data_IF_267434669635
#
_entry.id   IF_267434669635
#
_cell.length_a   1.000
_cell.length_b   1.000
_cell.length_c   1.000
_cell.angle_alpha   90.00
_cell.angle_beta   90.00
_cell.angle_gamma   90.00
#
_symmetry.space_group_name_H-M   'P 1'
#
loop_
_entity.id
_entity.type
_entity.pdbx_description
1 polymer ?
#
# COMPACT_ATOMS: atom_id res chain seq x y z
N UNK A 1 1.91 11.57 -17.48
CA UNK A 1 1.95 10.10 -17.22
C UNK A 1 -0.34 9.53 -17.08
N UNK A 2 -0.18 8.90 -17.83
CA UNK A 2 -1.67 8.49 -18.43
C UNK A 2 -1.68 7.76 -16.68
N UNK A 3 -2.91 8.03 -15.97
CA UNK A 3 -2.58 7.62 -14.52
C UNK A 3 -4.40 6.49 -14.96
N UNK A 4 -5.20 6.00 -15.95
CA UNK A 4 -5.63 5.46 -16.34
C UNK A 4 -5.94 3.88 -17.34
N UNK A 5 -5.16 3.93 -18.71
CA UNK A 5 -4.95 3.26 -19.32
C UNK A 5 -3.51 2.86 -19.27
N UNK A 6 -3.06 1.22 -19.25
CA UNK A 6 -2.06 1.11 -19.46
C UNK A 6 -2.08 -0.82 -19.51
N UNK A 7 -0.95 -1.71 -19.95
CA UNK A 7 -1.19 -3.22 -19.79
C UNK A 7 -2.01 -3.81 -19.18
N UNK A 8 -1.87 -3.52 -17.53
CA UNK A 8 -2.50 -4.27 -16.08
C UNK A 8 -3.79 -4.14 -17.00
N UNK A 9 -4.50 -2.76 -16.46
CA UNK A 9 -6.27 -1.92 -17.12
C UNK A 9 -6.33 -2.76 -18.74
N UNK A 10 -5.65 -2.93 -19.37
CA UNK A 10 -6.13 -3.30 -20.80
C UNK A 10 -6.06 -4.78 -20.29
N UNK A 11 -5.19 -5.87 -19.87
CA UNK A 11 -5.09 -7.51 -19.09
C UNK A 11 -6.64 -7.66 -18.39
N UNK A 12 -6.93 -6.91 -17.18
CA UNK A 12 -8.31 -7.07 -16.61
C UNK A 12 -9.54 -6.06 -17.37
N UNK A 13 -9.21 -6.00 -17.93
CA UNK A 13 -10.74 -5.05 -18.70
C UNK A 13 -11.36 -3.69 -17.64
N UNK A 14 -10.60 -2.83 -16.85
CA UNK A 14 -10.90 -2.25 -16.07
C UNK A 14 -10.19 -0.75 -16.36
N UNK A 15 -11.15 0.45 -16.34
CA UNK A 15 -10.84 1.88 -16.22
C UNK A 15 -9.74 2.42 -15.25
N UNK A 16 -9.47 2.03 -14.03
CA UNK A 16 -8.68 2.74 -13.27
C UNK A 16 -7.72 1.39 -12.90
N UNK A 17 -6.64 1.59 -12.29
CA UNK A 17 -5.33 0.69 -11.58
C UNK A 17 -5.72 0.50 -10.62
N UNK A 18 -6.81 0.42 -9.76
CA UNK A 18 -7.16 0.21 -8.89
C UNK A 18 -7.81 -1.14 -8.60
N UNK A 19 -7.31 -2.38 -7.75
CA UNK A 19 -7.41 -3.77 -7.67
C UNK A 19 -8.06 -4.27 -6.49
N UNK A 20 -9.05 -4.51 -5.99
CA UNK A 20 -9.40 -5.42 -4.55
C UNK A 20 -8.42 -6.76 -4.93
N UNK A 21 -7.79 -6.82 -4.11
CA UNK A 21 -7.35 -8.15 -3.28
C UNK A 21 -8.35 -9.23 -3.03
N UNK A 22 -8.01 -10.31 -3.47
CA UNK A 22 -8.82 -11.50 -3.20
C UNK A 22 -8.65 -11.96 -1.43
N UNK A 23 -9.72 -10.95 -0.80
CA UNK A 23 -9.08 -11.09 0.38
C UNK A 23 -9.98 -12.74 1.03
N UNK A 24 -9.82 -13.55 1.56
CA UNK A 24 -10.44 -14.87 1.79
C UNK A 24 -11.76 -14.21 2.40
N UNK A 25 -12.83 -14.92 1.87
CA UNK A 25 -14.46 -14.61 3.08
C UNK A 25 -14.79 -12.66 3.06
N UNK A 26 -13.80 -12.01 3.22
CA UNK A 26 -14.24 -10.59 3.26
C UNK A 26 -14.68 -10.31 1.50
N UNK A 27 -13.74 -10.73 0.33
CA UNK A 27 -14.25 -9.77 -1.06
C UNK A 27 -15.10 -11.24 -1.45
N UNK A 28 -16.96 -10.79 -1.37
CA UNK A 28 -17.56 -11.10 -2.11
C UNK A 28 -18.24 -11.20 -3.11
N UNK A 29 -18.95 -11.12 -3.53
CA UNK A 29 -19.73 -10.68 -4.96
C UNK A 29 -20.06 -8.95 -4.63
N UNK A 30 -20.81 -8.77 -3.49
CA UNK A 30 -21.25 -7.71 -3.52
C UNK A 30 -19.50 -6.45 -3.46
N UNK A 31 -18.78 -6.95 -2.46
CA UNK A 31 -17.37 -6.09 -3.06
C UNK A 31 -17.01 -5.73 -4.17
N UNK A 32 -16.75 -7.13 -5.46
CA UNK A 32 -16.16 -7.31 -6.05
C UNK A 32 -17.31 -6.79 -7.25
N UNK A 33 -18.67 -6.37 -6.90
CA UNK A 33 -19.32 -5.19 -7.87
C UNK A 33 -19.52 -4.21 -7.79
N UNK A 34 -19.28 -3.60 -6.24
CA UNK A 34 -18.86 -2.44 -5.95
C UNK A 34 -17.58 -1.38 -6.82
N UNK A 35 -16.75 -1.91 -6.73
CA UNK A 35 -15.25 -2.21 -7.48
C UNK A 35 -15.31 -1.79 -8.62
N UNK A 36 -15.72 -3.11 -8.94
CA UNK A 36 -16.03 -3.17 -10.97
C UNK A 36 -16.99 -1.84 -11.32
N UNK A 37 -18.05 -1.45 -10.66
CA UNK A 37 -18.82 -0.62 -11.14
C UNK A 37 -17.96 1.06 -10.90
N UNK A 38 -17.43 0.93 -9.62
CA UNK A 38 -16.44 2.10 -9.90
C UNK A 38 -14.92 2.43 -11.20
N UNK A 39 -15.33 1.47 -11.84
CA UNK A 39 -14.09 1.11 -13.02
C UNK A 39 -13.09 1.03 -12.59
N UNK A 40 -12.97 0.05 -11.36
CA UNK A 40 -11.82 -0.79 -10.51
C UNK A 40 -11.61 -2.37 -11.28
N UNK A 41 -10.75 -3.25 -10.81
CA UNK A 41 -11.09 -4.54 -10.97
C UNK A 41 -11.38 -5.93 -9.50
N UNK A 42 -11.51 -6.11 -9.50
CA UNK A 42 -11.76 -7.13 -8.19
C UNK A 42 -12.14 -8.68 -8.31
N UNK A 43 -10.81 -9.31 -7.18
CA UNK A 43 -10.84 -10.32 -7.04
C UNK A 43 -11.87 -10.74 -6.02
N UNK A 44 -12.73 -12.33 -6.29
CA UNK A 44 -13.32 -12.67 -5.08
C UNK A 44 -12.30 -14.13 -4.69
N UNK A 45 -12.53 -13.49 -3.14
CA UNK A 45 -11.60 -14.57 -1.90
C UNK A 45 -12.31 -15.95 -1.84
N UNK A 46 -11.03 -16.84 -2.43
CA UNK A 46 -12.38 -18.25 -2.73
C UNK A 46 -10.82 -19.08 -1.74
N UNK A 47 -10.37 -18.64 -1.01
CA UNK A 47 -9.03 -19.80 -0.51
C UNK A 47 -9.80 -20.55 0.63
N UNK A 48 -9.81 -22.05 0.12
CA UNK A 48 -10.72 -23.15 1.06
C UNK A 48 -12.03 -22.87 0.89
N UNK A 49 -12.83 -22.20 0.18
CA UNK A 49 -14.00 -22.21 -0.38
C UNK A 49 -14.91 -23.59 -0.68
N UNK A 50 -15.65 -23.77 -0.25
CA UNK A 50 -16.86 -24.99 -1.57
C UNK A 50 -17.12 -24.66 -2.31
N UNK A 51 -16.98 -25.65 -4.02
CA UNK A 51 -16.90 -25.05 -4.60
C UNK A 51 -18.64 -24.10 -5.49
N UNK A 52 -19.64 -25.02 -4.79
CA UNK A 52 -20.65 -24.52 -4.21
C UNK A 52 -20.72 -22.46 -3.98
N UNK A 53 -20.07 -22.23 -3.40
CA UNK A 53 -19.73 -20.93 -2.71
C UNK A 53 -19.43 -20.27 -4.00
N UNK A 54 -18.52 -20.74 -4.69
CA UNK A 54 -17.26 -19.98 -5.96
C UNK A 54 -18.88 -19.65 -6.89
N UNK A 55 -19.60 -20.75 -6.94
CA UNK A 55 -20.57 -20.98 -8.18
C UNK A 55 -21.56 -19.61 -7.64
N UNK A 56 -21.82 -19.90 -6.44
CA UNK A 56 -23.10 -18.53 -6.10
C UNK A 56 -22.62 -17.28 -6.36
N UNK A 57 -21.07 -17.45 -5.68
CA UNK A 57 -20.58 -15.44 -5.93
C UNK A 57 -20.11 -15.38 -7.25
N UNK A 58 -20.00 -16.19 -8.25
CA UNK A 58 -19.97 -15.72 -9.53
C UNK A 58 -21.06 -15.39 -10.09
N UNK A 59 -22.18 -16.29 -10.07
CA UNK A 59 -23.65 -16.11 -10.67
C UNK A 59 -24.22 -14.98 -10.35
N UNK A 60 -23.88 -14.79 -9.05
CA UNK A 60 -24.29 -13.40 -8.39
C UNK A 60 -23.90 -11.90 -9.39
N UNK A 61 -22.57 -11.96 -9.30
CA UNK A 61 -21.47 -11.34 -10.47
C UNK A 61 -21.84 -10.80 -11.23
N UNK A 62 -23.03 -12.15 -12.37
CA UNK A 62 -22.99 -12.25 -13.63
C UNK A 62 -24.43 -11.85 -14.03
N UNK A 63 -25.35 -12.04 -12.64
CA UNK A 63 -26.94 -11.44 -12.43
C UNK A 63 -26.90 -10.07 -12.37
N UNK A 64 -25.71 -8.97 -11.77
CA UNK A 64 -25.25 -8.07 -12.17
C UNK A 64 -24.68 -7.69 -13.31
N UNK A 65 -24.24 -7.99 -14.24
CA UNK A 65 -24.44 -7.69 -15.82
C UNK A 65 -22.28 -7.50 -15.67
N UNK A 66 -21.66 -7.98 -14.26
CA UNK A 66 -20.67 -7.58 -14.39
C UNK A 66 -19.78 -9.44 -14.88
N UNK A 67 -18.74 -9.14 -16.12
CA UNK A 67 -17.92 -10.27 -17.04
C UNK A 67 -16.76 -9.98 -16.52
N UNK A 68 -16.49 -9.01 -15.95
CA UNK A 68 -14.88 -8.71 -15.81
C UNK A 68 -14.60 -8.48 -14.23
N UNK A 69 -14.26 -9.75 -13.75
CA UNK A 69 -13.97 -10.00 -12.41
C UNK A 69 -12.95 -11.09 -12.15
N UNK A 70 -12.19 -11.38 -11.41
CA UNK A 70 -11.59 -12.86 -11.13
C UNK A 70 -11.66 -13.21 -9.50
N UNK A 71 -10.88 -14.41 -9.55
CA UNK A 71 -11.08 -15.56 -8.62
C UNK A 71 -9.86 -15.79 -8.26
N UNK A 72 -9.50 -15.43 -6.42
CA UNK A 72 -8.17 -15.94 -6.14
C UNK A 72 -8.50 -17.18 -5.27
N UNK A 73 -7.43 -18.18 -5.39
CA UNK A 73 -7.17 -19.52 -5.06
C UNK A 73 -5.93 -19.64 -4.34
N UNK A 74 -5.58 -20.39 -3.27
CA UNK A 74 -4.44 -20.47 -3.18
C UNK A 74 -4.27 -21.96 -2.96
N UNK A 75 -3.48 -22.60 -3.64
CA UNK A 75 -2.81 -24.08 -3.99
C UNK A 75 -1.97 -24.69 -2.43
N UNK A 76 -1.16 -23.93 -1.99
CA UNK A 76 -0.56 -24.77 -1.01
C UNK A 76 -1.37 -24.54 0.35
N UNK A 77 -2.57 -23.97 0.12
CA UNK A 77 -3.21 -23.44 1.46
C UNK A 77 -4.52 -24.20 1.59
N UNK A 78 -4.68 -25.02 0.18
CA UNK A 78 -6.17 -25.72 0.03
C UNK A 78 -5.96 -27.20 -0.26
N UNK A 79 -6.67 -28.11 0.33
CA UNK A 79 -6.29 -29.98 0.32
C UNK A 79 -6.76 -30.12 -0.85
N UNK A 80 -5.89 -31.33 -1.70
CA UNK A 80 -5.25 -31.30 -2.66
C UNK A 80 -6.98 -31.91 -3.77
N UNK A 81 -7.57 -32.58 -2.99
CA UNK A 81 -8.97 -32.89 -3.86
C UNK A 81 -10.15 -31.55 -3.92
N UNK A 82 -9.95 -30.99 -2.85
CA UNK A 82 -11.15 -29.20 -2.96
C UNK A 82 -10.19 -28.60 -3.51
N UNK A 83 -9.16 -28.48 -4.09
CA UNK A 83 -7.91 -27.81 -4.89
C UNK A 83 -8.54 -28.10 -6.46
N UNK A 84 -8.23 -29.42 -6.82
CA UNK A 84 -8.91 -30.30 -7.96
C UNK A 84 -10.02 -29.75 -8.27
N UNK A 85 -11.15 -29.89 -7.36
CA UNK A 85 -12.49 -29.67 -7.74
C UNK A 85 -12.62 -28.10 -7.81
N UNK A 86 -12.05 -27.03 -7.07
CA UNK A 86 -11.75 -25.60 -7.51
C UNK A 86 -11.73 -25.06 -8.71
N UNK A 87 -10.17 -25.80 -9.39
CA UNK A 87 -9.88 -25.89 -10.55
C UNK A 87 -10.42 -26.00 -11.54
N UNK A 88 -11.30 -27.10 -11.59
CA UNK A 88 -12.43 -27.79 -12.39
C UNK A 88 -13.60 -26.50 -12.50
N UNK A 89 -14.16 -26.62 -11.29
CA UNK A 89 -15.15 -25.01 -11.06
C UNK A 89 -14.80 -24.31 -11.99
N UNK A 90 -13.86 -23.56 -11.50
CA UNK A 90 -13.51 -22.11 -12.16
C UNK A 90 -13.28 -22.48 -13.73
N UNK A 91 -12.75 -23.03 -14.27
CA UNK A 91 -12.75 -23.93 -15.74
C UNK A 91 -14.00 -23.86 -16.56
N UNK A 92 -14.89 -24.48 -15.71
CA UNK A 92 -16.63 -24.81 -16.38
C UNK A 92 -17.55 -23.47 -16.15
N UNK A 93 -17.04 -22.70 -15.21
CA UNK A 93 -17.38 -21.58 -15.14
C UNK A 93 -16.73 -19.97 -16.26
N UNK A 94 -15.79 -20.41 -16.92
CA UNK A 94 -15.02 -19.53 -17.47
C UNK A 94 -14.79 -18.02 -16.85
N UNK A 95 -14.42 -18.41 -16.01
CA UNK A 95 -13.63 -17.34 -15.10
C UNK A 95 -12.58 -16.66 -15.95
N UNK A 96 -12.30 -15.15 -16.70
CA UNK A 96 -11.46 -14.51 -17.18
C UNK A 96 -10.51 -14.24 -16.68
N UNK A 97 -10.22 -14.29 -15.15
CA UNK A 97 -8.78 -14.12 -14.26
C UNK A 97 -8.76 -14.71 -12.97
N UNK A 98 -7.64 -15.57 -12.67
CA UNK A 98 -7.20 -16.56 -11.69
C UNK A 98 -5.94 -15.26 -10.74
N UNK A 99 -6.16 -15.84 -9.58
CA UNK A 99 -4.62 -14.98 -8.63
C UNK A 99 -5.03 -16.37 -7.99
N UNK A 100 -3.77 -16.46 -7.83
CA UNK A 100 -2.25 -17.43 -6.87
C UNK A 100 -1.45 -16.71 -6.29
N UNK A 101 -1.50 -17.85 -5.34
CA UNK A 101 -0.46 -16.96 -4.22
C UNK A 101 0.31 -17.80 -3.30
N UNK A 102 1.27 -17.75 -2.85
CA UNK A 102 1.76 -18.87 -2.10
C UNK A 102 3.30 -19.58 -3.04
N UNK A 103 3.09 -20.96 -2.71
CA UNK A 103 4.33 -21.51 -3.51
C UNK A 103 4.09 -21.39 -4.82
N UNK A 104 4.92 -21.55 -6.14
CA UNK A 104 4.50 -21.26 -7.46
C UNK A 104 4.27 -22.65 -7.85
N UNK A 105 2.88 -23.05 -8.12
CA UNK A 105 2.57 -24.18 -8.72
C UNK A 105 2.31 -24.46 -10.26
N UNK A 106 2.94 -24.55 -10.85
CA UNK A 106 3.12 -24.45 -12.69
C UNK A 106 2.48 -25.32 -13.12
N UNK A 107 1.57 -26.54 -12.16
CA UNK A 107 0.64 -27.53 -12.97
C UNK A 107 -1.12 -26.48 -13.00
N UNK A 108 -0.71 -25.99 -11.93
CA UNK A 108 -2.54 -25.39 -11.75
C UNK A 108 -2.27 -24.36 -12.90
N UNK A 109 -1.28 -23.13 -13.13
CA UNK A 109 -0.92 -22.61 -14.08
C UNK A 109 -1.31 -22.97 -15.57
N UNK A 110 -0.78 -23.94 -15.34
CA UNK A 110 -1.04 -24.64 -17.42
C UNK A 110 -1.75 -24.52 -17.54
N UNK A 111 -3.05 -25.60 -16.30
CA UNK A 111 -4.54 -25.64 -16.32
C UNK A 111 -5.49 -24.58 -16.53
N UNK A 112 -4.87 -23.55 -15.87
CA UNK A 112 -5.77 -22.08 -16.21
C UNK A 112 -5.68 -21.48 -18.18
N UNK A 113 -4.22 -21.58 -18.22
CA UNK A 113 -3.79 -21.23 -19.49
C UNK A 113 -4.39 -22.19 -20.44
N UNK A 114 -4.67 -23.23 -20.53
CA UNK A 114 -4.91 -24.36 -21.55
C UNK A 114 -6.29 -23.81 -21.76
N UNK A 115 -7.33 -23.14 -20.67
CA UNK A 115 -8.47 -22.90 -20.77
C UNK A 115 -8.76 -21.68 -21.30
N UNK A 116 -7.14 -20.58 -21.60
CA UNK A 116 -7.76 -19.36 -21.87
C UNK A 116 -7.92 -18.38 -20.72
N UNK A 117 -7.39 -18.67 -19.31
CA UNK A 117 -7.83 -17.83 -18.28
C UNK A 117 -6.64 -17.36 -17.97
N UNK A 118 -6.24 -16.21 -17.64
CA UNK A 118 -5.33 -15.27 -17.61
C UNK A 118 -5.27 -15.54 -16.09
N UNK A 119 -3.71 -15.47 -15.66
CA UNK A 119 -3.13 -15.97 -14.72
C UNK A 119 -2.69 -14.86 -13.85
N UNK A 120 -2.94 -14.01 -12.72
CA UNK A 120 -2.00 -13.09 -11.65
C UNK A 120 -1.28 -13.90 -10.64
N UNK A 121 -0.65 -13.53 -10.60
CA UNK A 121 0.71 -14.68 -9.46
C UNK A 121 1.10 -13.13 -8.26
N UNK A 122 0.57 -13.86 -6.79
CA UNK A 122 0.62 -13.08 -5.77
C UNK A 122 2.62 -13.26 -5.51
N UNK A 123 3.22 -12.32 -5.44
CA UNK A 123 4.67 -13.05 -5.21
C UNK A 123 5.27 -12.23 -4.50
N UNK A 124 6.67 -12.34 -3.39
CA UNK A 124 7.20 -11.69 -2.25
C UNK A 124 8.57 -11.70 -2.64
N UNK A 125 8.94 -12.25 -3.61
CA UNK A 125 10.13 -12.35 -3.84
C UNK A 125 10.39 -11.97 -5.29
N UNK A 126 11.81 -11.41 -5.52
CA UNK A 126 11.96 -11.64 -7.21
C UNK A 126 12.33 -12.62 -7.87
N UNK A 127 12.64 -13.59 -6.70
CA UNK A 127 13.15 -14.98 -7.91
C UNK A 127 11.66 -15.83 -7.85
N UNK A 128 10.12 -15.53 -6.81
CA UNK A 128 9.58 -15.54 -6.95
C UNK A 128 8.81 -15.02 -8.24
N UNK A 129 8.79 -13.98 -8.45
CA UNK A 129 8.37 -12.74 -10.08
C UNK A 129 9.05 -14.20 -11.23
N UNK A 130 10.34 -13.87 -11.06
CA UNK A 130 10.88 -14.59 -12.46
C UNK A 130 10.49 -16.09 -12.67
N UNK A 131 10.22 -17.10 -11.60
CA UNK A 131 9.29 -17.93 -11.57
C UNK A 131 8.13 -18.33 -11.88
N UNK A 132 7.32 -17.34 -11.57
CA UNK A 132 5.86 -16.97 -11.66
C UNK A 132 5.75 -16.76 -12.93
N UNK A 133 6.50 -15.74 -13.98
CA UNK A 133 6.68 -15.76 -15.12
C UNK A 133 6.82 -16.63 -16.17
N UNK A 134 7.65 -17.27 -15.82
CA UNK A 134 8.31 -18.68 -16.53
C UNK A 134 7.12 -19.79 -16.25
N UNK A 135 6.40 -20.17 -15.68
CA UNK A 135 5.34 -20.64 -15.21
C UNK A 135 4.26 -20.46 -16.37
N UNK A 136 4.13 -19.60 -17.02
CA UNK A 136 3.03 -18.70 -17.60
C UNK A 136 2.35 -17.58 -16.83
N UNK A 137 2.37 -16.89 -15.92
CA UNK A 137 1.79 -16.34 -14.93
C UNK A 137 1.85 -14.80 -16.22
N UNK A 138 0.46 -14.01 -16.38
CA UNK A 138 0.33 -13.20 -16.80
C UNK A 138 0.17 -11.70 -16.70
N UNK A 139 0.29 -11.19 -15.25
CA UNK A 139 0.64 -10.44 -14.44
C UNK A 139 0.96 -11.14 -13.45
N UNK A 140 1.81 -9.64 -11.98
CA UNK A 140 2.33 -10.39 -11.12
C UNK A 140 1.84 -9.21 -10.09
N UNK A 141 1.77 -9.68 -8.70
CA UNK A 141 1.07 -8.85 -7.75
C UNK A 141 2.28 -8.69 -6.68
N UNK A 142 3.22 -7.84 -6.66
CA UNK A 142 4.52 -7.73 -5.64
C UNK A 142 3.52 -6.82 -4.18
N UNK A 143 3.95 -8.12 -3.31
CA UNK A 143 3.66 -7.89 -1.77
C UNK A 143 4.76 -7.91 -1.06
N UNK A 144 4.62 -6.49 -0.76
CA UNK A 144 5.44 -5.92 0.21
C UNK A 144 4.88 -6.62 1.82
N UNK A 145 5.87 -6.53 3.00
CA UNK A 145 5.66 -6.70 4.25
C UNK A 145 5.38 -5.92 4.43
N UNK A 146 4.71 -4.71 4.43
CA UNK A 146 3.33 -3.61 5.07
C UNK A 146 2.15 -4.61 4.96
N UNK A 147 2.03 -5.41 3.79
CA UNK A 147 0.41 -6.03 3.68
C UNK A 147 0.25 -6.71 4.98
N UNK A 148 -1.34 -6.28 5.19
CA UNK A 148 -2.02 -7.08 5.94
C UNK A 148 -2.49 -8.84 5.45
N UNK A 149 -2.83 -9.64 6.22
CA UNK A 149 -3.13 -10.80 6.22
C UNK A 149 -1.65 -11.48 5.65
N UNK A 150 -1.72 -13.04 5.33
CA UNK A 150 -0.56 -13.84 4.80
C UNK A 150 0.67 -12.91 4.29
N UNK A 151 1.77 -12.72 4.55
CA UNK A 151 2.79 -12.21 4.57
C UNK A 151 4.08 -13.10 3.56
N UNK A 152 4.59 -13.35 2.21
CA UNK A 152 4.81 -13.58 1.54
C UNK A 152 6.26 -13.66 1.89
N UNK A 153 6.83 -12.37 1.50
CA UNK A 153 8.31 -12.00 1.76
C UNK A 153 8.33 -11.31 2.39
N UNK A 154 9.95 -10.59 2.84
CA UNK A 154 10.41 -10.21 4.37
C UNK A 154 10.76 -8.45 3.73
N UNK A 155 10.67 -8.48 2.47
CA UNK A 155 11.41 -6.98 1.79
C UNK A 155 10.05 -5.72 1.96
N UNK A 156 10.61 -4.85 1.85
CA UNK A 156 9.65 -3.50 1.52
C UNK A 156 9.14 -3.59 0.47
N UNK A 157 8.31 -2.78 0.36
CA UNK A 157 7.29 -2.74 -0.95
C UNK A 157 8.21 -1.62 -1.91
N UNK A 158 8.99 -0.83 -1.38
CA UNK A 158 9.82 0.13 -2.15
C UNK A 158 11.03 -0.86 -2.34
N UNK A 159 11.31 -1.81 -2.18
CA UNK A 159 12.65 -2.13 -2.20
C UNK A 159 12.15 -3.32 -3.71
N UNK A 160 11.25 -4.37 -3.05
CA UNK A 160 10.51 -5.43 -3.96
C UNK A 160 9.94 -4.83 -5.37
N UNK A 161 9.45 -3.72 -4.80
CA UNK A 161 8.75 -3.66 -6.34
C UNK A 161 9.63 -2.72 -7.84
N UNK A 162 10.43 -2.30 -7.50
CA UNK A 162 11.30 -1.53 -8.51
C UNK A 162 12.19 -3.02 -8.77
N UNK A 163 12.54 -3.47 -8.08
CA UNK A 163 13.56 -5.08 -8.28
C UNK A 163 12.54 -5.76 -8.83
N UNK A 164 11.52 -5.74 -8.90
CA UNK A 164 10.36 -7.01 -9.42
C UNK A 164 10.15 -6.16 -11.14
N UNK A 165 9.83 -5.01 -11.06
CA UNK A 165 9.61 -4.53 -12.43
C UNK A 165 10.88 -5.22 -13.36
N UNK A 166 12.43 -4.65 -12.69
CA UNK A 166 13.29 -4.58 -13.41
C UNK A 166 13.30 -6.21 -13.95
N UNK A 167 13.05 -7.19 -13.38
CA UNK A 167 13.51 -8.80 -13.54
C UNK A 167 12.25 -9.53 -14.70
N UNK A 168 11.13 -8.87 -14.59
CA UNK A 168 9.81 -9.51 -15.85
C UNK A 168 9.64 -8.40 -16.44
N UNK A 169 8.59 -8.95 -17.50
CA UNK A 169 8.31 -8.59 -18.62
C UNK A 169 6.77 -8.00 -18.44
N UNK A 170 5.74 -8.86 -17.77
CA UNK A 170 4.87 -8.91 -17.59
C UNK A 170 4.86 -8.16 -16.91
N UNK A 171 3.07 -7.15 -16.85
CA UNK A 171 2.83 -6.67 -15.56
C UNK A 171 3.00 -6.59 -14.57
N UNK A 172 3.50 -5.55 -14.13
CA UNK A 172 3.22 -5.83 -12.08
C UNK A 172 2.21 -4.62 -11.51
N UNK A 173 1.32 -5.47 -10.29
CA UNK A 173 0.70 -4.39 -9.50
C UNK A 173 1.13 -4.36 -8.50
N UNK A 174 1.48 -3.11 -7.58
CA UNK A 174 1.56 -3.12 -6.30
C UNK A 174 0.86 -3.11 -4.83
N UNK A 175 1.36 -3.98 -3.89
CA UNK A 175 0.29 -4.26 -2.65
C UNK A 175 1.09 -4.38 -1.53
N UNK A 176 0.16 -4.00 -0.57
CA UNK A 176 0.88 -4.18 0.97
C UNK A 176 1.34 -2.49 1.38
N UNK A 177 0.35 -2.18 2.64
CA UNK A 177 0.61 -0.80 3.01
C UNK A 177 -0.22 0.49 2.34
N UNK A 178 -0.83 0.12 1.07
CA UNK A 178 -1.42 1.56 0.31
C UNK A 178 -2.59 1.63 1.12
N UNK A 179 -3.27 2.84 0.79
CA UNK A 179 -4.84 3.33 1.28
C UNK A 179 -4.77 4.89 0.29
N UNK A 180 -3.91 5.74 -0.07
CA UNK A 180 -4.15 6.95 -0.21
C UNK A 180 -3.59 7.09 -2.23
N UNK A 181 -4.17 8.00 -2.30
CA UNK A 181 -3.55 8.49 -3.98
C UNK A 181 -2.28 8.93 -4.23
N UNK A 182 -1.64 9.15 -3.32
CA UNK A 182 -0.33 9.05 -2.77
C UNK A 182 0.56 7.82 -3.07
N UNK A 183 -0.62 7.42 -2.34
CA UNK A 183 -0.14 5.40 -2.39
C UNK A 183 0.43 5.46 -4.30
N UNK A 184 -0.90 5.60 -4.87
CA UNK A 184 -0.84 4.89 -6.09
C UNK A 184 0.17 5.28 -6.89
N UNK A 185 0.47 6.72 -6.91
CA UNK A 185 1.31 7.82 -7.42
C UNK A 185 2.87 6.96 -7.20
N UNK A 186 3.06 6.76 -6.47
CA UNK A 186 4.54 6.30 -5.67
C UNK A 186 4.68 5.00 -6.20
N UNK A 187 3.33 4.28 -6.40
CA UNK A 187 3.69 2.99 -7.16
C UNK A 187 3.85 2.79 -8.12
N UNK A 188 2.96 3.67 -8.97
CA UNK A 188 3.20 4.06 -10.60
C UNK A 188 4.64 4.72 -10.94
N UNK A 189 5.39 5.33 -10.10
CA UNK A 189 6.24 6.03 -10.04
C UNK A 189 7.68 4.80 -9.86
N UNK A 190 7.09 3.78 -9.18
CA UNK A 190 8.67 2.99 -9.08
C UNK A 190 8.17 1.76 -10.13
N UNK A 191 7.13 1.87 -11.03
CA UNK A 191 7.55 1.29 -12.27
C UNK A 191 6.09 0.32 -12.39
N UNK A 192 5.32 0.38 -11.30
CA UNK A 192 3.63 -0.56 -11.17
C UNK A 192 2.77 -0.12 -12.07
N UNK A 193 1.93 -0.72 -12.62
CA UNK A 193 0.63 -0.54 -13.52
C UNK A 193 -0.69 -0.60 -12.92
N UNK A 194 -0.47 -0.61 -11.26
CA UNK A 194 -1.82 -0.47 -10.57
C UNK A 194 -1.28 -0.73 -9.24
N UNK A 195 -1.93 -0.66 -8.59
CA UNK A 195 -2.22 -0.91 -6.83
C UNK A 195 -3.38 -1.79 -6.48
N UNK A 196 -3.01 -2.67 -5.68
CA UNK A 196 -3.67 -3.40 -5.25
C UNK A 196 -3.99 -3.37 -3.29
N UNK A 197 -5.69 -3.07 -3.16
CA UNK A 197 -5.89 -3.14 -1.93
C UNK A 197 -6.54 -4.17 -1.11
N UNK A 198 -6.22 -4.29 -0.05
CA UNK A 198 -7.00 -5.34 0.75
C UNK A 198 -7.48 -4.48 1.79
N UNK A 199 -6.74 -3.99 2.92
CA UNK A 199 -7.38 -3.18 4.37
C UNK A 199 -8.10 -2.00 4.33
N UNK A 200 -7.69 -1.09 2.95
CA UNK A 200 -8.18 -0.01 2.51
C UNK A 200 -10.11 -0.30 1.69
N UNK A 201 -9.70 -1.43 1.69
CA UNK A 201 -11.47 -1.73 0.77
C UNK A 201 -12.12 -2.89 1.75
N UNK A 202 -11.51 -3.29 2.80
CA UNK A 202 -12.07 -4.09 4.05
C UNK A 202 -12.82 -3.05 4.83
N UNK A 203 -12.49 -1.80 4.84
CA UNK A 203 -12.97 -0.87 5.37
C UNK A 203 -14.26 -0.16 4.46
N UNK A 204 -14.88 -1.07 3.97
CA UNK A 204 -16.48 -0.69 3.28
C UNK A 204 -17.59 -1.42 3.35
N UNK A 205 -18.66 -0.48 3.30
CA UNK A 205 -19.55 -1.08 3.77
C UNK A 205 -20.38 -2.46 2.88
N UNK A 206 -19.78 -2.40 1.83
CA UNK A 206 -20.02 -4.26 0.93
C UNK A 206 -18.72 -5.05 1.75
N UNK A 207 -17.92 -4.80 1.86
CA UNK A 207 -16.84 -5.85 2.40
C UNK A 207 -17.85 -6.75 3.49
N UNK A 208 -17.61 -8.25 3.16
CA UNK A 208 -18.12 -9.09 4.50
C UNK A 208 -16.98 -9.26 5.31
N UNK A 209 -16.44 -8.52 5.93
CA UNK A 209 -16.06 -8.45 7.08
C UNK A 209 -17.01 -7.90 8.03
N UNK A 210 -16.60 -8.83 9.80
CA UNK A 210 -17.51 -7.93 10.32
C UNK A 210 -17.51 -6.87 11.28
N UNK A 211 -18.51 -5.91 11.75
CA UNK A 211 -18.75 -4.72 11.80
C UNK A 211 -17.33 -4.37 12.94
N UNK A 212 -16.97 -4.99 13.92
CA UNK A 212 -16.25 -5.04 14.73
C UNK A 212 -15.03 -4.76 14.35
N UNK A 213 -14.52 -5.48 12.95
CA UNK A 213 -12.73 -5.76 12.84
C UNK A 213 -13.08 -4.55 11.70
N UNK A 214 -13.91 -4.06 11.33
CA UNK A 214 -14.15 -2.34 10.27
C UNK A 214 -13.75 -1.35 11.28
N UNK A 215 -14.75 -1.97 12.86
CA UNK A 215 -14.39 -0.35 13.66
C UNK A 215 -12.67 -0.53 14.75
N UNK A 216 -12.39 -2.09 14.88
CA UNK A 216 -10.99 -1.62 15.06
C UNK A 216 -10.09 -1.17 14.10
N UNK A 217 -10.26 -1.04 12.56
CA UNK A 217 -8.96 -0.60 11.58
C UNK A 217 -9.38 0.14 11.66
N UNK A 218 -10.44 1.34 11.92
CA UNK A 218 -10.49 2.58 12.04
C UNK A 218 -10.13 3.69 13.29
N UNK A 219 -9.73 2.30 14.11
CA UNK A 219 -9.18 3.20 15.19
C UNK A 219 -7.36 2.60 15.68
N UNK A 220 -7.24 2.16 14.26
CA UNK A 220 -6.08 1.23 14.89
C UNK A 220 -4.69 2.61 13.76
N UNK A 221 -3.57 2.42 14.07
CA UNK A 221 -2.28 3.09 13.50
C UNK A 221 -1.36 1.85 12.90
N UNK A 222 -0.56 2.51 12.15
CA UNK A 222 0.15 1.48 11.41
C UNK A 222 1.24 0.97 12.26
N UNK A 223 1.44 1.05 13.74
CA UNK A 223 2.17 0.56 14.88
C UNK A 223 1.33 -0.34 15.33
N UNK A 224 -0.22 -0.15 15.43
CA UNK A 224 -0.64 -1.47 16.06
C UNK A 224 -0.92 -2.53 15.01
N UNK A 225 -0.07 -2.72 14.58
CA UNK A 225 0.13 -3.98 13.25
C UNK A 225 1.18 -4.47 13.54
N UNK A 226 1.17 -5.83 13.75
CA UNK A 226 1.88 -7.16 14.30
C UNK A 226 2.56 -8.38 13.06
N UNK A 227 3.34 -8.61 12.97
CA UNK A 227 3.95 -9.48 11.90
C UNK A 227 4.24 -11.24 12.61
N UNK A 228 3.22 -11.85 12.60
CA UNK A 228 3.35 -13.21 13.94
C UNK A 228 2.99 -14.11 12.86
N UNK A 229 3.76 -15.36 13.96
CA UNK A 229 3.17 -16.71 13.03
C UNK A 229 2.41 -17.27 13.88
N UNK A 230 1.88 -16.54 14.90
CA UNK A 230 0.63 -17.27 15.80
C UNK A 230 -0.23 -17.51 15.52
N UNK A 231 -1.19 -16.57 14.39
CA UNK A 231 -2.29 -17.40 13.58
C UNK A 231 -1.66 -18.58 12.41
N UNK A 232 -1.70 -19.78 12.78
CA UNK A 232 -0.80 -21.06 11.93
C UNK A 232 -1.94 -22.14 11.94
N UNK A 233 -3.23 -22.08 12.37
CA UNK A 233 -4.33 -23.24 12.15
C UNK A 233 -4.84 -23.04 10.16
N UNK A 234 -4.84 -24.32 9.82
CA UNK A 234 -5.68 -24.18 8.62
C UNK A 234 -4.31 -23.37 7.22
N UNK A 235 -2.74 -23.03 7.93
CA UNK A 235 -2.02 -22.61 6.86
C UNK A 235 -0.90 -23.94 6.94
N UNK A 236 -0.03 -23.38 5.88
CA UNK A 236 1.16 -24.06 5.68
C UNK A 236 1.88 -23.96 6.64
N UNK A 237 3.10 -24.61 7.82
CA UNK A 237 3.58 -23.68 8.93
C UNK A 237 4.72 -22.88 8.23
N UNK A 238 5.18 -21.76 9.46
CA UNK A 238 6.12 -20.77 9.16
C UNK A 238 5.67 -19.57 8.03
N UNK A 239 4.22 -20.17 8.16
CA UNK A 239 3.36 -19.09 7.51
C UNK A 239 3.12 -17.65 8.22
N UNK A 240 4.03 -16.49 7.92
CA UNK A 240 3.85 -15.72 8.79
C UNK A 240 2.65 -14.21 7.91
N UNK A 241 1.67 -13.83 9.52
CA UNK A 241 0.17 -12.73 9.12
C UNK A 241 0.55 -11.43 9.91
N UNK A 242 0.27 -10.52 9.27
CA UNK A 242 0.14 -9.03 9.73
C UNK A 242 -1.26 -8.87 10.51
N UNK A 243 -1.52 -8.97 11.29
CA UNK A 243 -3.08 -8.63 11.93
C UNK A 243 -2.88 -7.69 13.01
N UNK A 244 -3.79 -6.77 13.58
CA UNK A 244 -4.01 -5.47 14.84
C UNK A 244 -3.29 -6.77 15.83
N UNK A 245 -2.44 -6.05 16.69
CA UNK A 245 -2.36 -6.51 18.19
C UNK A 245 -3.08 -6.60 18.90
N UNK A 246 -3.67 -7.82 19.30
CA UNK A 246 -4.62 -8.46 20.77
C UNK A 246 -3.18 -9.26 21.71
N UNK A 247 -4.36 -9.78 22.45
CA UNK A 247 -3.98 -10.37 23.91
C UNK A 247 -3.60 -11.71 23.45
N UNK A 248 -3.64 -11.94 21.90
CA UNK A 248 -3.37 -13.86 21.09
C UNK A 248 -2.11 -13.20 21.02
N UNK A 249 -2.03 -12.07 20.03
CA UNK A 249 -0.43 -11.77 19.42
C UNK A 249 0.44 -11.15 20.51
N UNK A 250 0.04 -10.81 21.95
CA UNK A 250 0.86 -10.48 23.34
C UNK A 250 1.04 -11.61 23.66
N UNK A 251 0.78 -13.14 23.71
CA UNK A 251 0.72 -14.21 24.24
C UNK A 251 0.03 -14.23 25.61
N UNK A 252 -0.87 -13.24 25.92
CA UNK A 252 -1.85 -13.16 27.27
C UNK A 252 -2.61 -14.16 27.00
N UNK A 253 -3.12 -14.88 26.12
CA UNK A 253 -4.36 -16.01 25.63
C UNK A 253 -3.51 -16.98 25.03
N UNK A 254 -4.22 -18.18 25.28
CA UNK A 254 -4.07 -19.45 24.80
C UNK A 254 -2.84 -20.31 25.73
N UNK A 255 -2.12 -20.04 26.44
CA UNK A 255 -0.57 -20.17 27.05
C UNK A 255 0.01 -21.20 26.37
N UNK A 256 0.17 -22.35 27.25
CA UNK A 256 0.90 -23.28 26.16
C UNK A 256 0.67 -24.60 25.94
N UNK A 257 -0.87 -24.27 25.45
CA UNK A 257 -1.78 -25.40 24.73
C UNK A 257 -1.61 -24.62 23.38
N UNK A 258 -0.81 -24.52 22.41
CA UNK A 258 -1.08 -24.48 21.48
C UNK A 258 -1.46 -25.74 20.72
N UNK A 259 -1.85 -27.00 21.15
CA UNK A 259 -2.09 -27.87 20.69
C UNK A 259 -3.67 -28.39 20.99
N UNK A 260 -4.14 -27.59 21.79
CA UNK A 260 -5.47 -27.45 22.18
C UNK A 260 -6.41 -26.40 20.62
N UNK A 261 -7.35 -27.39 20.37
CA UNK A 261 -8.22 -26.62 19.62
C UNK A 261 -9.47 -26.10 20.40
N UNK A 262 -9.18 -24.96 20.87
CA UNK A 262 -9.63 -24.31 21.83
C UNK A 262 -11.15 -23.25 20.82
N UNK A 263 -12.14 -23.56 21.17
CA UNK A 263 -13.28 -23.01 19.68
C UNK A 263 -13.75 -21.14 20.76
N UNK A 264 -13.15 -20.43 19.76
CA UNK A 264 -14.05 -18.86 20.13
C UNK A 264 -15.15 -18.51 19.24
N UNK A 265 -15.67 -19.33 18.79
CA UNK A 265 -16.36 -18.70 17.58
C UNK A 265 -17.35 -19.51 17.09
N UNK A 266 -17.93 -19.54 16.04
CA UNK A 266 -18.23 -20.47 15.12
C UNK A 266 -18.90 -19.41 13.73
N UNK A 267 -19.36 -20.24 12.96
CA UNK A 267 -19.73 -19.56 11.39
C UNK A 267 -20.17 -21.24 11.08
N UNK A 268 -21.80 -20.93 10.87
CA UNK A 268 -22.67 -21.97 10.02
C UNK A 268 -22.31 -23.38 10.61
N UNK A 269 -22.52 -23.48 12.24
CA UNK A 269 -21.88 -24.88 12.98
C UNK A 269 -20.62 -24.93 12.45
N UNK A 270 -19.81 -24.53 11.89
CA UNK A 270 -18.65 -24.75 11.76
C UNK A 270 -17.48 -23.93 12.80
N UNK A 271 -16.95 -24.95 13.82
CA UNK A 271 -16.25 -24.21 14.82
C UNK A 271 -14.75 -23.66 14.74
N UNK A 272 -15.47 -22.41 14.96
CA UNK A 272 -13.66 -21.50 14.76
C UNK A 272 -12.74 -21.67 16.18
N UNK A 273 -11.95 -21.93 15.64
CA UNK A 273 -10.63 -22.12 16.46
C UNK A 273 -9.88 -20.64 17.29
N UNK A 274 -9.29 -20.79 18.06
CA UNK A 274 -7.88 -19.80 18.77
C UNK A 274 -6.53 -20.05 18.14
N UNK A 275 -5.73 -19.31 17.11
CA UNK A 275 -5.05 -19.62 16.44
C UNK A 275 -5.35 -20.06 14.77
N UNK A 276 -6.36 -20.09 14.43
CA UNK A 276 -6.93 -20.13 13.00
C UNK A 276 -6.68 -18.81 12.57
N UNK A 277 -6.05 -19.04 11.12
CA UNK A 277 -6.40 -17.79 9.94
C UNK A 277 -7.70 -17.47 9.97
N UNK A 278 -8.75 -17.91 10.13
CA UNK A 278 -10.33 -17.24 10.74
C UNK A 278 -10.15 -16.07 10.97
N UNK A 279 -10.77 -15.09 10.02
CA UNK A 279 -10.80 -13.38 10.10
C UNK A 279 -12.33 -13.13 10.46
N UNK A 280 -12.71 -12.81 11.38
CA UNK A 280 -13.95 -12.18 11.40
C UNK A 280 -14.80 -11.56 10.59
N UNK A 281 -15.98 -12.17 9.97
CA UNK A 281 -17.25 -12.37 9.00
C UNK A 281 -18.14 -11.87 9.67
N UNK A 282 -18.88 -11.63 8.61
CA UNK A 282 -20.86 -11.58 9.31
C UNK A 282 -21.15 -12.23 9.54
N UNK A 283 -20.91 -13.42 8.62
CA UNK A 283 -21.59 -14.65 8.93
C UNK A 283 -21.03 -15.07 10.19
N UNK A 284 -20.48 -15.10 10.80
CA UNK A 284 -19.30 -15.48 12.54
C UNK A 284 -20.29 -14.73 13.72
N UNK A 285 -19.96 -15.80 14.54
CA UNK A 285 -20.44 -15.19 16.05
C UNK A 285 -18.81 -15.74 17.18
N UNK A 286 -19.34 -15.28 17.89
CA UNK A 286 -17.70 -15.52 19.15
C UNK A 286 -17.04 -14.20 19.64
N UNK A 287 -15.91 -14.45 19.96
CA UNK A 287 -14.90 -13.35 20.55
C UNK A 287 -14.08 -12.87 19.64
N UNK A 288 -14.52 -12.27 18.19
CA UNK A 288 -13.73 -11.41 17.56
C UNK A 288 -12.16 -10.67 17.80
N UNK A 289 -12.17 -10.36 18.73
CA UNK A 289 -10.86 -10.14 19.66
C UNK A 289 -9.50 -11.07 19.61
N UNK A 290 -10.02 -12.13 19.74
CA UNK A 290 -9.13 -13.38 19.40
C UNK A 290 -8.99 -14.41 18.07
N UNK A 291 -9.22 -13.43 17.17
CA UNK A 291 -9.52 -14.01 15.65
C UNK A 291 -8.25 -13.26 15.06
N UNK A 292 -7.86 -13.83 13.95
CA UNK A 292 -7.31 -13.40 13.29
C UNK A 292 -7.73 -11.76 12.27
N UNK A 293 -7.48 -10.97 13.08
CA UNK A 293 -7.59 -9.12 12.49
C UNK A 293 -7.01 -8.75 11.49
N UNK A 294 -6.78 -9.23 10.52
CA UNK A 294 -5.68 -8.85 9.52
C UNK A 294 -6.38 -7.80 8.55
N UNK A 295 -4.46 -6.47 9.02
CA UNK A 295 -4.26 -5.53 8.57
C UNK A 295 -2.93 -5.25 8.00
N UNK A 296 -2.45 -4.24 7.35
CA UNK A 296 -1.86 -3.74 6.42
C UNK A 296 -1.31 -2.52 7.39
N UNK A 297 0.03 -2.31 7.19
CA UNK A 297 0.63 -1.01 7.96
C UNK A 297 0.04 0.41 7.29
N UNK A 298 -1.03 0.81 5.75
CA UNK A 298 -1.54 1.12 5.83
C UNK A 298 -2.70 1.88 6.44
N UNK A 299 -3.34 0.61 7.54
CA UNK A 299 -4.34 1.09 8.23
C UNK A 299 -4.72 2.54 9.03
N UNK A 300 -3.41 3.25 9.50
CA UNK A 300 -3.24 4.05 10.22
C UNK A 300 -4.64 5.76 9.10
N UNK A 301 -3.99 5.44 7.92
CA UNK A 301 -4.49 6.18 6.98
C UNK A 301 -6.29 5.96 6.11
N UNK A 302 -7.07 4.82 6.91
CA UNK A 302 -8.40 4.56 6.91
C UNK A 302 -9.12 5.72 8.00
N UNK A 303 -9.90 6.15 7.44
CA UNK A 303 -10.64 7.23 9.01
C UNK A 303 -12.47 6.97 9.00
N UNK A 304 -12.60 6.15 8.20
CA UNK A 304 -14.40 5.97 8.05
C UNK A 304 -14.64 4.55 7.11
N UNK A 305 -16.18 4.41 7.02
CA UNK A 305 -16.61 3.52 6.57
C UNK A 305 -17.44 3.87 5.77
N UNK A 306 -16.71 3.57 4.08
CA UNK A 306 -17.61 4.40 3.32
C UNK A 306 -18.05 3.33 2.03
N UNK A 307 -18.77 3.46 1.15
CA UNK A 307 -19.29 2.65 0.24
C UNK A 307 -17.68 2.55 -0.57
N UNK A 308 -17.16 1.11 -1.31
CA UNK A 308 -15.71 1.28 -2.24
C UNK A 308 -16.09 1.38 -2.95
N UNK A 309 -17.07 1.85 -4.02
CA UNK A 309 -16.86 2.74 -5.03
C UNK A 309 -16.63 4.69 -4.70
N UNK A 310 -17.04 5.34 -3.30
CA UNK A 310 -16.54 6.29 -2.79
C UNK A 310 -14.87 6.06 -2.47
N UNK A 311 -14.47 5.52 -1.77
CA UNK A 311 -13.10 5.03 -1.52
C UNK A 311 -11.79 5.60 -2.52
N UNK A 312 -12.71 4.39 -3.98
CA UNK A 312 -11.66 4.40 -5.10
C UNK A 312 -11.35 5.70 -5.75
N UNK A 313 -13.08 7.15 -5.73
CA UNK A 313 -13.01 7.87 -6.07
C UNK A 313 -12.10 8.70 -5.66
N UNK A 314 -12.50 8.92 -4.03
CA UNK A 314 -11.56 9.57 -3.34
C UNK A 314 -9.60 9.33 -3.38
N UNK A 315 -9.25 8.72 -3.60
CA UNK A 315 -7.88 7.34 -4.17
C UNK A 315 -7.52 8.06 -5.25
N UNK A 316 -8.44 8.42 -6.40
CA UNK A 316 -8.02 8.57 -7.80
C UNK A 316 -8.03 10.61 -8.13
N UNK A 317 -9.29 11.43 -7.26
CA UNK A 317 -8.89 12.33 -6.91
C UNK A 317 -8.18 13.06 -6.68
N UNK A 318 -7.45 12.39 -5.37
CA UNK A 318 -5.95 12.60 -4.59
C UNK A 318 -4.99 12.59 -5.26
N UNK A 319 -4.81 11.79 -6.49
CA UNK A 319 -3.50 11.34 -7.14
C UNK A 319 -3.77 12.42 -8.32
N UNK A 320 -4.76 13.13 -8.85
CA UNK A 320 -5.39 13.40 -10.27
C UNK A 320 -5.22 15.17 -9.37
N UNK A 321 -5.20 15.60 -8.17
CA UNK A 321 -4.62 16.68 -7.74
C UNK A 321 -3.58 16.39 -7.54
N UNK A 322 -2.73 15.97 -6.72
CA UNK A 322 -1.04 16.04 -6.59
C UNK A 322 -0.62 16.01 -8.53
N UNK A 323 -1.29 15.31 -9.47
CA UNK A 323 -0.62 15.45 -10.96
C UNK A 323 -0.60 16.68 -11.49
N UNK A 324 -1.85 17.22 -11.00
CA UNK A 324 -2.47 18.52 -11.52
C UNK A 324 -1.65 19.81 -10.77
N UNK A 325 -1.18 19.66 -9.60
CA UNK A 325 -0.60 20.53 -8.83
C UNK A 325 0.88 20.68 -9.46
N UNK A 326 1.36 19.27 -10.13
CA UNK A 326 2.84 19.33 -9.93
C UNK A 326 2.76 19.46 -11.59
N UNK A 327 1.56 19.80 -12.87
CA UNK A 327 1.88 20.05 -14.41
C UNK A 327 1.42 21.85 -14.13
N UNK A 328 0.88 22.50 -13.23
CA UNK A 328 1.09 23.77 -13.38
C UNK A 328 2.30 24.91 -13.02
N UNK A 329 3.28 23.94 -12.82
CA UNK A 329 5.00 24.38 -12.04
C UNK A 329 5.40 24.55 -14.08
N UNK A 330 4.77 23.66 -14.94
CA UNK A 330 5.40 23.94 -16.45
C UNK A 330 5.21 25.11 -17.23
N UNK A 331 4.30 25.95 -17.09
CA UNK A 331 3.55 27.10 -18.11
C UNK A 331 4.63 28.19 -17.90
N UNK A 332 4.88 28.72 -19.06
CA UNK A 332 6.11 29.64 -19.69
C UNK A 332 5.57 30.85 -18.45
N UNK A 333 6.36 31.61 -17.97
CA UNK A 333 6.00 32.89 -17.05
C UNK A 333 5.78 33.92 -18.36
N UNK A 334 4.95 34.42 -18.91
CA UNK A 334 4.62 35.86 -19.43
C UNK A 334 3.36 36.82 -19.10
N UNK A 335 4.10 37.68 -18.14
CA UNK A 335 3.49 38.67 -18.33
C UNK A 335 3.06 39.34 -16.78
N UNK A 336 3.97 40.54 -16.90
CA UNK A 336 3.11 41.70 -15.39
C UNK A 336 3.41 41.73 -14.06
N UNK A 337 4.52 41.99 -13.73
CA UNK A 337 4.70 42.66 -12.47
C UNK A 337 3.65 44.12 -12.39
N UNK A 338 2.87 44.25 -11.27
CA UNK A 338 2.21 45.60 -11.08
C UNK A 338 3.01 45.97 -9.79
N UNK A 339 3.88 46.98 -10.08
CA UNK A 339 3.97 47.74 -8.86
C UNK A 339 3.19 48.39 -7.57
N UNK A 340 2.76 48.27 -6.23
CA UNK A 340 2.31 48.85 -5.62
C UNK A 340 3.39 49.22 -4.62
N UNK A 341 3.79 51.03 -5.03
CA UNK A 341 4.53 51.33 -3.42
C UNK A 341 3.66 51.97 -2.84
N UNK A 342 4.08 51.58 -1.78
CA UNK A 342 3.47 52.15 -0.58
C UNK A 342 3.97 52.20 0.58
N UNK A 343 4.56 53.10 0.98
CA UNK A 343 5.35 53.31 2.09
C UNK A 343 5.00 53.43 3.98
N UNK A 344 5.24 52.47 4.29
CA UNK A 344 5.62 52.41 5.70
C UNK A 344 6.64 52.00 6.81
N UNK A 345 7.00 52.99 7.73
CA UNK A 345 8.00 52.70 8.25
C UNK A 345 7.63 52.02 9.25
N UNK A 346 8.61 50.70 9.83
CA UNK A 346 8.35 49.88 11.24
C UNK A 346 9.31 48.82 10.89
N UNK A 347 10.30 47.91 11.62
CA UNK A 347 10.88 46.91 12.01
C UNK A 347 9.73 46.05 11.37
N UNK A 348 9.61 45.82 10.17
CA UNK A 348 8.98 44.35 8.88
C UNK A 348 10.44 43.52 8.92
N UNK A 349 10.92 41.87 8.90
CA UNK A 349 11.47 41.26 8.16
C UNK A 349 10.95 41.31 7.10
N UNK A 350 11.53 41.33 5.85
CA UNK A 350 11.02 41.54 4.66
C UNK A 350 10.42 40.51 4.40
N UNK A 351 9.22 40.19 3.48
CA UNK A 351 8.75 38.83 2.61
C UNK A 351 9.81 38.80 1.45
N UNK A 352 10.92 37.63 1.67
CA UNK A 352 12.09 36.95 0.24
C UNK A 352 10.96 37.30 -0.54
N UNK A 353 11.66 37.73 -1.95
CA UNK A 353 11.34 37.57 -3.58
C UNK A 353 11.59 36.58 -4.08
N UNK A 354 10.91 36.37 -5.11
CA UNK A 354 10.88 35.07 -5.96
C UNK A 354 12.82 33.72 -6.05
N UNK A 355 13.31 34.70 -5.92
CA UNK A 355 14.84 34.26 -6.32
C UNK A 355 15.43 34.02 -4.90
N UNK A 356 15.12 34.81 -4.20
CA UNK A 356 15.65 34.67 -2.85
C UNK A 356 14.58 33.34 -1.95
N UNK A 357 13.32 32.82 -2.12
CA UNK A 357 12.54 32.38 -1.63
C UNK A 357 13.46 30.70 -2.28
N UNK A 358 13.72 30.77 -3.68
CA UNK A 358 14.09 29.65 -4.33
C UNK A 358 16.06 29.20 -3.62
N UNK A 359 16.41 30.03 -3.29
CA UNK A 359 18.01 30.27 -2.52
C UNK A 359 17.53 29.11 -1.26
N UNK A 360 16.58 30.22 -0.71
CA UNK A 360 16.19 29.57 0.68
C UNK A 360 15.98 28.28 0.60
N UNK A 361 14.95 27.97 -0.07
CA UNK A 361 14.51 25.95 -0.42
C UNK A 361 15.56 25.89 -0.87
N UNK A 362 16.59 25.61 -1.21
CA UNK A 362 17.42 25.12 -1.69
C UNK A 362 18.68 24.61 -0.83
N UNK A 363 18.38 25.78 -0.07
CA UNK A 363 19.31 25.38 1.17
C UNK A 363 18.77 24.68 2.16
N UNK A 364 17.46 24.70 2.40
CA UNK A 364 16.93 23.66 3.23
C UNK A 364 17.62 22.37 2.65
N UNK A 365 16.58 22.21 1.40
CA UNK A 365 16.66 20.71 0.59
C UNK A 365 18.25 20.01 1.26
N UNK A 366 19.47 21.11 0.75
CA UNK A 366 20.75 21.01 1.15
C UNK A 366 21.12 20.48 2.63
N UNK A 367 20.73 21.02 3.55
CA UNK A 367 20.51 20.49 5.12
C UNK A 367 19.85 19.48 5.50
N UNK A 368 18.83 19.42 4.75
CA UNK A 368 17.83 17.80 5.30
C UNK A 368 18.85 16.46 3.97
N UNK A 369 19.46 17.02 3.30
CA UNK A 369 20.20 15.89 2.76
C UNK A 369 21.42 15.45 3.80
N UNK A 370 21.91 17.04 3.86
CA UNK A 370 23.21 16.68 5.43
C UNK A 370 22.51 15.68 6.36
N UNK A 371 21.86 15.95 6.64
CA UNK A 371 21.38 15.35 8.03
C UNK A 371 20.74 13.91 7.98
N UNK A 372 20.09 13.38 6.75
CA UNK A 372 19.87 12.30 6.08
C UNK A 372 21.17 11.73 5.54
N UNK A 373 22.52 12.17 5.13
CA UNK A 373 23.76 11.76 4.92
C UNK A 373 24.62 11.31 6.25
N UNK A 374 24.26 12.16 6.66
CA UNK A 374 25.38 11.85 8.34
C UNK A 374 24.82 10.29 8.91
N UNK A 375 23.57 10.68 8.88
CA UNK A 375 22.86 9.23 9.11
C UNK A 375 23.03 8.04 8.38
N UNK A 376 23.08 7.98 7.18
CA UNK A 376 23.03 7.14 6.39
C UNK A 376 24.17 6.65 6.03
N UNK A 377 25.16 7.38 6.34
CA UNK A 377 26.74 7.38 5.81
C UNK A 377 26.41 7.94 4.24
N UNK A 378 27.95 8.52 3.42
CA UNK A 378 28.21 9.54 2.12
C UNK A 378 27.90 8.67 1.13
N UNK A 379 27.62 7.30 0.93
CA UNK A 379 28.08 6.04 0.01
C UNK A 379 25.95 6.30 -0.15
N UNK A 380 25.61 6.08 1.03
CA UNK A 380 23.78 5.71 1.16
C UNK A 380 23.32 7.16 0.67
N UNK A 381 23.39 7.78 1.21
CA UNK A 381 23.08 9.40 0.96
C UNK A 381 23.04 9.75 -0.84
N UNK A 382 23.58 9.12 -1.54
CA UNK A 382 24.23 9.24 -3.21
C UNK A 382 22.69 8.98 -3.36
N UNK A 383 21.82 7.91 -3.40
CA UNK A 383 20.73 7.00 -3.13
C UNK A 383 19.40 8.01 -2.91
N UNK A 384 19.57 8.53 -2.01
CA UNK A 384 18.63 9.48 -2.10
C UNK A 384 18.02 10.46 -2.95
N UNK A 385 18.86 10.27 -4.29
CA UNK A 385 18.71 10.97 -5.68
C UNK A 385 17.63 9.56 -6.34
N UNK A 386 17.08 8.65 -5.93
CA UNK A 386 16.56 7.79 -6.80
C UNK A 386 15.16 7.73 -6.12
N UNK A 387 14.08 7.72 -5.91
CA UNK A 387 12.52 7.20 -5.48
C UNK A 387 12.72 6.21 -4.72
N UNK A 388 13.83 5.56 -4.67
CA UNK A 388 14.05 4.03 -3.54
C UNK A 388 13.62 4.37 -2.52
N UNK A 389 13.46 5.44 -1.59
CA UNK A 389 13.55 5.74 0.27
C UNK A 389 11.98 5.62 0.61
N UNK A 390 11.81 4.79 0.91
CA UNK A 390 9.90 5.25 1.18
C UNK A 390 9.44 3.82 2.22
N UNK A 391 9.45 3.86 3.59
CA UNK A 391 8.14 3.72 4.51
C UNK A 391 8.68 4.39 5.53
N UNK A 392 9.80 4.75 6.66
CA UNK A 392 9.53 5.55 7.31
C UNK A 392 10.31 6.90 7.06
N UNK A 393 11.39 7.01 5.91
CA UNK A 393 12.21 7.71 5.04
C UNK A 393 11.33 8.53 4.15
N UNK A 394 9.77 8.16 3.87
CA UNK A 394 8.98 8.50 2.86
C UNK A 394 8.36 9.65 3.04
N UNK A 395 8.19 10.54 4.25
CA UNK A 395 8.06 11.65 4.90
C UNK A 395 9.18 12.70 3.90
N UNK A 396 10.51 12.38 4.66
CA UNK A 396 11.58 13.00 4.02
C UNK A 396 11.90 13.30 3.13
N UNK A 397 12.27 11.74 1.78
CA UNK A 397 11.77 11.79 0.76
C UNK A 397 10.85 12.54 -0.09
N UNK A 398 9.98 12.70 0.27
CA UNK A 398 8.47 13.36 -0.16
C UNK A 398 9.10 14.81 0.04
N UNK A 399 9.67 15.21 1.07
CA UNK A 399 9.64 16.61 1.19
C UNK A 399 10.53 16.97 0.80
N UNK A 400 12.35 16.52 0.37
CA UNK A 400 13.04 16.55 -0.34
C UNK A 400 12.76 16.93 -1.54
N UNK A 401 11.90 15.70 -2.24
CA UNK A 401 11.08 16.05 -3.41
C UNK A 401 10.54 17.42 -3.77
N UNK A 402 9.58 17.72 -2.74
CA UNK A 402 8.49 18.88 -2.79
C UNK A 402 9.22 19.86 -2.70
N UNK A 403 10.46 20.14 -1.84
CA UNK A 403 11.25 21.60 -1.47
C UNK A 403 12.08 21.75 -3.20
N UNK A 404 12.78 20.29 -3.68
CA UNK A 404 12.77 20.41 -4.90
C UNK A 404 12.23 20.74 -6.14
N UNK A 405 11.11 20.65 -6.39
CA UNK A 405 10.31 21.14 -7.17
C UNK A 405 9.53 22.64 -6.84
N UNK A 406 9.56 22.76 -5.58
CA UNK A 406 8.93 24.23 -5.28
C UNK A 406 10.54 24.93 -5.59
N UNK A 407 11.88 24.82 -5.58
CA UNK A 407 13.38 25.42 -6.21
C UNK A 407 13.86 25.39 -7.13
N UNK A 408 12.81 24.21 -7.94
CA UNK A 408 13.43 24.27 -9.51
C UNK A 408 15.03 23.60 -9.53
N UNK A 409 15.16 23.03 -10.84
CA UNK A 409 16.34 22.32 -11.14
C UNK A 409 17.81 23.44 -11.11
N UNK A 410 18.48 22.47 -9.93
CA UNK A 410 20.01 23.19 -9.65
C UNK A 410 20.60 22.21 -10.14
N UNK A 411 22.07 22.81 -10.80
CA UNK A 411 23.40 22.47 -10.93
C UNK A 411 23.32 21.48 -9.87
N UNK A 412 24.60 20.70 -9.49
CA UNK A 412 24.77 19.80 -8.45
C UNK A 412 25.93 20.74 -7.87
N UNK A 413 25.58 21.56 -6.74
CA UNK A 413 26.60 22.17 -6.20
C UNK A 413 27.06 21.76 -4.63
N UNK A 414 28.42 21.94 -4.76
CA UNK A 414 28.95 21.40 -3.21
C UNK A 414 28.17 21.47 -2.20
N UNK A 415 28.36 20.32 -1.26
CA UNK A 415 27.73 20.20 0.20
C UNK A 415 28.74 20.95 1.28
N UNK A 416 28.52 21.58 2.15
CA UNK A 416 29.12 22.75 3.11
C UNK A 416 29.07 21.30 4.25
N UNK A 417 30.41 20.76 5.00
CA UNK A 417 30.38 19.87 5.61
C UNK A 417 30.24 19.92 6.96
N UNK A 418 29.31 21.18 7.73
CA UNK A 418 29.48 21.48 8.93
C UNK A 418 27.81 21.42 9.26
N UNK A 419 27.48 22.05 8.59
CA UNK A 419 25.94 21.36 8.61
C UNK A 419 25.08 20.30 9.07
N UNK A 420 24.82 19.40 10.54
CA UNK A 420 23.96 18.61 10.35
C UNK A 420 23.00 18.13 11.64
N UNK A 421 23.29 18.99 12.17
CA UNK A 421 22.09 19.13 13.33
C UNK A 421 20.79 19.51 13.49
N UNK A 422 19.88 18.25 13.76
CA UNK A 422 18.51 18.52 13.02
C UNK A 422 17.82 19.81 13.90
N UNK A 423 18.44 20.00 15.55
CA UNK A 423 18.11 21.25 16.19
C UNK A 423 17.85 22.48 15.31
N UNK A 424 19.18 22.74 14.52
CA UNK A 424 19.68 23.44 13.38
C UNK A 424 18.72 24.04 12.18
N UNK A 425 18.46 22.59 11.98
CA UNK A 425 17.52 22.83 10.57
C UNK A 425 15.90 22.86 11.38
N UNK A 426 15.60 22.47 12.64
CA UNK A 426 13.95 23.04 12.80
C UNK A 426 14.25 24.35 13.48
N UNK A 427 15.38 25.07 13.76
CA UNK A 427 15.71 26.40 14.06
C UNK A 427 15.50 27.60 12.73
N UNK A 428 16.16 27.01 11.83
CA UNK A 428 16.27 27.49 10.90
C UNK A 428 14.65 27.80 9.62
N UNK A 429 14.06 26.25 10.07
CA UNK A 429 12.39 26.56 9.44
C UNK A 429 11.55 27.72 10.16
N UNK A 430 11.72 27.23 11.49
CA UNK A 430 11.37 28.46 12.37
C UNK A 430 11.49 29.80 12.12
N UNK A 431 12.24 30.52 11.60
CA UNK A 431 12.99 31.57 11.60
C UNK A 431 12.85 31.88 10.25
N UNK A 432 12.20 30.97 9.08
CA UNK A 432 12.26 31.11 7.00
C UNK A 432 10.62 31.36 7.08
N UNK A 433 9.89 30.50 7.98
CA UNK A 433 8.59 30.23 7.48
C UNK A 433 8.10 31.07 7.47
N UNK A 434 7.99 32.23 8.11
CA UNK A 434 7.57 33.50 8.73
C UNK A 434 7.48 34.75 7.43
N UNK A 435 9.17 34.54 6.46
CA UNK A 435 9.67 35.00 5.97
C UNK A 435 9.10 34.95 4.52
N UNK A 436 8.03 33.99 4.16
CA UNK A 436 7.80 33.33 3.04
C UNK A 436 6.42 33.84 2.93
N UNK A 437 6.41 33.86 1.90
CA UNK A 437 4.89 34.27 1.12
C UNK A 437 3.88 33.35 1.64
N UNK A 438 2.89 33.70 1.51
CA UNK A 438 1.88 32.61 1.98
C UNK A 438 1.41 31.63 1.00
N UNK A 439 0.71 30.45 1.24
CA UNK A 439 0.69 29.66 0.25
C UNK A 439 1.89 28.61 0.45
N UNK A 440 1.76 27.38 -0.40
CA UNK A 440 2.73 26.49 -0.80
C UNK A 440 3.79 26.49 -0.21
N UNK A 441 4.91 27.36 -0.45
CA UNK A 441 6.41 27.44 0.16
C UNK A 441 6.17 27.60 1.69
N UNK A 442 5.18 28.10 2.45
CA UNK A 442 5.39 28.33 3.79
C UNK A 442 4.49 27.26 4.59
N UNK A 443 3.85 26.89 3.93
CA UNK A 443 2.76 25.50 4.36
C UNK A 443 3.62 24.42 4.26
N UNK A 444 4.58 24.36 3.25
CA UNK A 444 5.63 22.97 3.44
C UNK A 444 6.55 23.13 4.43
N UNK A 445 7.32 24.24 4.83
CA UNK A 445 8.11 24.57 6.07
C UNK A 445 7.56 24.60 7.38
N UNK A 446 6.61 25.10 7.23
CA UNK A 446 5.35 24.66 8.44
C UNK A 446 5.29 23.31 9.00
N UNK A 447 4.73 22.23 7.87
CA UNK A 447 4.56 21.36 8.53
C UNK A 447 5.94 20.35 8.38
N UNK A 448 6.85 20.94 7.77
CA UNK A 448 8.49 19.59 7.57
C UNK A 448 8.87 19.98 9.35
N UNK A 449 9.03 21.66 9.66
CA UNK A 449 9.18 21.81 11.23
C UNK A 449 8.50 20.81 11.56
N UNK A 450 7.01 20.69 11.85
CA UNK A 450 6.39 20.19 13.20
C UNK A 450 6.85 18.07 13.20
N UNK A 451 7.04 18.11 11.74
CA UNK A 451 7.44 16.79 11.68
C UNK A 451 8.66 16.17 12.51
N UNK A 452 9.39 17.23 12.37
CA UNK A 452 10.55 17.08 12.62
C UNK A 452 10.64 17.80 14.41
N UNK A 453 10.06 18.40 15.10
CA UNK A 453 9.82 18.57 16.27
C UNK A 453 9.11 17.37 16.73
N UNK A 454 7.88 17.19 16.49
CA UNK A 454 7.46 15.93 17.04
C UNK A 454 8.29 14.11 16.42
N UNK A 455 8.93 14.37 15.78
CA UNK A 455 9.65 13.32 16.45
C UNK A 455 11.07 13.16 16.41
N UNK A 456 11.48 13.14 17.80
CA UNK A 456 13.09 13.17 18.20
C UNK A 456 14.23 12.64 17.46
N UNK A 457 15.45 13.36 17.46
CA UNK A 457 16.33 13.70 16.40
C UNK A 457 16.75 11.65 16.35
N UNK A 458 16.54 11.08 18.09
CA UNK A 458 17.08 10.02 18.19
C UNK A 458 15.81 9.16 17.71
N UNK A 459 14.90 9.30 17.75
CA UNK A 459 13.36 8.30 16.78
C UNK A 459 13.77 8.13 14.97
N UNK A 460 13.95 9.97 14.79
CA UNK A 460 14.48 9.45 13.20
C UNK A 460 15.59 8.52 12.68
N UNK A 461 16.37 8.62 13.77
CA UNK A 461 17.79 7.74 13.72
C UNK A 461 17.61 6.15 14.02
N UNK A 462 16.32 6.15 14.70
CA UNK A 462 16.39 4.69 14.80
C UNK A 462 15.91 4.05 14.04
N UNK A 463 14.51 4.89 13.38
CA UNK A 463 13.99 4.32 12.37
C UNK A 463 14.37 4.21 11.42
N UNK A 464 15.61 5.03 10.86
CA UNK A 464 16.27 5.05 9.57
C UNK A 464 17.37 3.54 9.96
N UNK A 465 18.01 3.45 11.39
CA UNK A 465 19.04 2.83 11.51
C UNK A 465 18.08 0.81 11.48
N UNK A 466 17.15 1.17 11.93
CA UNK A 466 16.48 -0.36 11.24
C UNK A 466 15.94 -0.60 10.53
N UNK A 467 15.69 0.22 9.22
CA UNK A 467 16.05 -0.24 7.21
C UNK A 467 16.91 -0.22 7.12
N UNK A 468 18.24 -0.06 8.10
CA UNK A 468 19.40 -0.50 7.15
C UNK A 468 19.94 -1.40 7.58
N UNK A 469 19.56 -2.02 8.59
CA UNK A 469 20.45 -3.48 9.05
C UNK A 469 19.87 -4.90 9.64
N UNK A 470 18.31 -4.64 8.86
CA UNK A 470 17.37 -5.71 8.65
C UNK A 470 17.20 -5.82 6.92
#
# INVERSE_FOLDING_TARGET
>A
MALRTNRATGLLGCDLPIVLAGMGGVARSELVAAVTAAGGFGFLGMVREPTALIEREVEALRALGYGNFGVNIIPAATDSALLQRQVETLIELHVPVVALFWDIDTSVVARFRDAGIAVVYQVGSVDEAIAAERAGADMLIAQGVEAGGHVRGTRPLHELLPATVAAVSIPVLASGGLATGGDLLTSLALGAEGIVLGTALMATEEAFAHDDHKRRLLAAHASDTVLTDTFHINWPPGAPVRVLKSEVTAGQRGGSHADQRIVIGEEDGRPIFLFSTDSPLRSMTGDFGAMALYAGTGVGRIRDIVPAGARMRTIMADAEQFLAATEVTEAPSSASAVCYAGEMSGDYMGTLDGDEVTSALGEIEGELLHVLGGVLGESKAACLDTPAFASDGYELAAWTLTLRDIAGPRERGRTNPQAGDPASLIRKLGDMAPRLPDGRPRDTLIALRQVLEERSASQLVRSLQFSLTS
#
